data_IF_884681880224
#
_entry.id   IF_884681880224
#
_cell.length_a   1.000
_cell.length_b   1.000
_cell.length_c   1.000
_cell.angle_alpha   90.00
_cell.angle_beta   90.00
_cell.angle_gamma   90.00
#
_symmetry.space_group_name_H-M   'P 1'
#
loop_
_entity.id
_entity.type
_entity.pdbx_description
1 polymer ?
#
# COMPACT_ATOMS: atom_id res chain seq x y z
N UNK A 1 10.23 -20.36 3.60
CA UNK A 1 8.92 -19.36 2.46
C UNK A 1 9.79 -18.53 1.84
N UNK A 2 10.30 -18.41 0.54
CA UNK A 2 10.97 -17.27 -0.05
C UNK A 2 10.05 -16.44 -0.09
N UNK A 3 9.92 -15.82 -0.68
CA UNK A 3 9.14 -14.38 -1.47
C UNK A 3 10.29 -13.93 -2.90
N UNK A 4 9.70 -13.46 -4.24
CA UNK A 4 10.61 -12.53 -5.13
C UNK A 4 9.43 -11.88 -5.47
N UNK A 5 9.85 -10.67 -5.76
CA UNK A 5 9.54 -8.94 -6.18
C UNK A 5 10.70 -9.00 -7.31
N UNK A 6 11.23 -10.09 -7.86
CA UNK A 6 11.90 -9.36 -8.96
C UNK A 6 11.92 -10.47 -10.37
N UNK A 7 10.90 -11.90 -10.18
CA UNK A 7 11.16 -12.30 -10.90
C UNK A 7 9.34 -12.45 -10.82
N UNK A 8 8.92 -13.10 -12.37
CA UNK A 8 7.34 -13.88 -12.88
C UNK A 8 7.63 -14.84 -13.24
N UNK A 9 6.64 -15.86 -13.56
CA UNK A 9 6.72 -16.98 -14.44
C UNK A 9 6.80 -16.53 -16.10
N UNK A 10 6.44 -15.38 -16.50
CA UNK A 10 6.58 -15.09 -17.87
C UNK A 10 8.09 -13.99 -17.81
N UNK A 11 8.51 -14.17 -16.66
CA UNK A 11 9.76 -12.40 -16.83
C UNK A 11 10.33 -13.36 -15.50
N UNK A 12 11.26 -14.10 -15.72
CA UNK A 12 12.11 -14.95 -14.91
C UNK A 12 13.31 -14.84 -14.84
N UNK A 13 14.42 -14.00 -14.66
CA UNK A 13 15.91 -13.70 -14.57
C UNK A 13 16.65 -15.27 -14.68
N UNK A 14 17.30 -15.57 -15.73
CA UNK A 14 17.93 -16.59 -15.99
C UNK A 14 19.57 -15.86 -16.49
N UNK A 15 20.50 -15.84 -15.77
CA UNK A 15 22.04 -15.41 -16.17
C UNK A 15 21.64 -13.78 -16.75
N UNK A 16 22.95 -13.70 -17.59
CA UNK A 16 23.17 -12.34 -17.59
C UNK A 16 23.16 -12.39 -19.07
N UNK A 17 23.41 -11.71 -20.26
CA UNK A 17 23.17 -11.37 -21.41
C UNK A 17 24.84 -11.33 -21.67
N UNK A 18 25.57 -11.20 -22.79
CA UNK A 18 26.81 -10.98 -23.36
C UNK A 18 27.16 -9.14 -22.57
N UNK A 19 26.47 -8.17 -22.52
CA UNK A 19 26.41 -6.76 -22.28
C UNK A 19 26.55 -6.86 -20.84
N UNK A 20 26.19 -7.66 -20.13
CA UNK A 20 25.91 -7.57 -18.72
C UNK A 20 24.63 -7.67 -18.35
N UNK A 21 24.06 -7.17 -19.02
CA UNK A 21 22.51 -7.03 -18.69
C UNK A 21 21.57 -8.54 -18.45
N UNK A 22 20.92 -8.12 -17.10
CA UNK A 22 19.96 -9.53 -17.07
C UNK A 22 19.46 -9.96 -18.09
N UNK A 23 19.28 -11.48 -18.49
CA UNK A 23 18.45 -12.05 -19.34
C UNK A 23 17.53 -12.80 -18.20
N UNK A 24 16.30 -12.68 -19.50
CA UNK A 24 14.76 -12.75 -19.11
C UNK A 24 14.32 -13.88 -19.57
N UNK A 25 13.41 -15.11 -19.22
CA UNK A 25 12.74 -16.09 -20.22
C UNK A 25 11.55 -16.12 -19.30
N UNK A 26 10.85 -16.75 -20.25
CA UNK A 26 9.26 -17.50 -19.74
C UNK A 26 9.70 -19.13 -18.84
N UNK A 27 9.33 -19.02 -17.79
CA UNK A 27 9.67 -19.91 -17.00
C UNK A 27 7.96 -20.91 -16.92
N UNK A 28 7.14 -20.98 -17.91
CA UNK A 28 5.79 -21.31 -17.37
C UNK A 28 6.23 -22.66 -17.35
N UNK A 29 6.47 -23.00 -18.37
CA UNK A 29 6.76 -24.35 -18.95
C UNK A 29 7.52 -25.38 -17.21
N UNK A 30 8.54 -24.79 -16.37
CA UNK A 30 8.72 -25.15 -15.84
C UNK A 30 8.33 -25.44 -14.21
N UNK A 31 7.10 -23.91 -14.45
CA UNK A 31 6.25 -23.96 -13.08
C UNK A 31 5.32 -25.09 -13.43
N UNK A 32 4.72 -25.46 -14.88
CA UNK A 32 4.22 -26.64 -14.98
C UNK A 32 4.87 -28.13 -14.86
N UNK A 33 5.85 -28.20 -14.83
CA UNK A 33 6.89 -29.53 -15.01
C UNK A 33 6.48 -30.04 -13.60
N UNK A 34 7.24 -28.44 -12.91
CA UNK A 34 7.12 -28.52 -11.34
C UNK A 34 5.82 -29.29 -11.08
N UNK A 35 4.45 -28.72 -10.76
CA UNK A 35 3.52 -28.91 -10.65
C UNK A 35 3.17 -29.97 -10.89
N UNK A 36 3.29 -30.76 -12.22
CA UNK A 36 2.72 -32.06 -12.41
C UNK A 36 4.15 -33.03 -11.67
N UNK A 37 5.36 -32.75 -11.25
CA UNK A 37 6.33 -33.67 -10.97
C UNK A 37 5.96 -33.99 -9.63
N UNK A 38 5.39 -33.08 -8.86
CA UNK A 38 5.14 -32.99 -7.24
C UNK A 38 3.70 -33.29 -7.40
N UNK A 39 2.88 -33.65 -8.17
CA UNK A 39 1.69 -34.16 -8.07
C UNK A 39 0.52 -33.28 -7.99
N UNK A 40 0.47 -32.06 -7.89
CA UNK A 40 0.10 -31.28 -7.65
C UNK A 40 -1.26 -30.68 -7.98
N UNK A 41 -2.47 -30.63 -7.28
CA UNK A 41 -3.57 -30.76 -7.67
C UNK A 41 -4.39 -29.36 -7.83
N UNK A 42 -4.06 -28.59 -6.78
CA UNK A 42 -4.47 -27.03 -7.10
C UNK A 42 -3.02 -26.48 -6.29
N UNK A 43 -2.99 -25.11 -6.92
CA UNK A 43 -2.03 -24.02 -6.59
C UNK A 43 -2.77 -23.15 -5.51
N UNK A 44 -2.11 -22.63 -4.25
CA UNK A 44 -3.16 -21.33 -3.51
C UNK A 44 -2.12 -20.25 -3.47
N UNK A 45 -2.12 -19.34 -4.02
CA UNK A 45 -1.73 -18.45 -4.00
C UNK A 45 -1.59 -17.08 -3.16
N UNK A 46 -1.05 -16.75 -2.68
CA UNK A 46 -1.16 -15.45 -1.77
C UNK A 46 -0.40 -14.50 -1.70
N UNK A 47 -1.03 -13.39 -2.28
CA UNK A 47 -0.15 -12.25 -2.44
C UNK A 47 -1.53 -10.88 -2.96
N UNK A 48 -0.48 -9.89 -3.17
CA UNK A 48 -1.25 -8.53 -4.19
C UNK A 48 -1.86 -8.70 -5.33
N UNK A 49 -1.43 -7.74 -6.16
CA UNK A 49 -1.64 -7.65 -7.49
C UNK A 49 -0.72 -8.62 -8.44
N UNK A 50 0.64 -8.06 -7.89
CA UNK A 50 1.51 -8.59 -8.64
C UNK A 50 1.77 -10.31 -8.51
N UNK A 51 1.25 -10.64 -7.46
CA UNK A 51 0.89 -11.81 -7.31
C UNK A 51 -0.49 -12.91 -7.98
N UNK A 52 -1.54 -11.98 -8.55
CA UNK A 52 -2.03 -12.29 -8.96
C UNK A 52 -1.78 -12.26 -10.56
N UNK A 53 -1.30 -11.27 -11.28
CA UNK A 53 -0.90 -10.91 -12.34
C UNK A 53 0.42 -11.98 -12.76
N UNK A 54 1.04 -12.97 -11.81
CA UNK A 54 2.25 -14.14 -11.96
C UNK A 54 1.50 -15.06 -11.62
N UNK A 55 -0.03 -15.16 -11.29
CA UNK A 55 -0.86 -16.55 -11.29
C UNK A 55 -1.76 -16.12 -12.72
N UNK A 56 -2.09 -15.35 -13.80
CA UNK A 56 -2.73 -15.10 -15.05
C UNK A 56 -2.54 -16.42 -15.93
N UNK A 57 -0.71 -16.67 -16.02
CA UNK A 57 -0.23 -17.74 -17.09
C UNK A 57 -0.38 -18.96 -16.52
N UNK A 58 -0.44 -19.56 -15.22
CA UNK A 58 -0.97 -20.50 -15.07
C UNK A 58 -2.37 -20.93 -15.14
N UNK A 59 -3.23 -19.87 -14.36
CA UNK A 59 -4.55 -20.15 -14.70
C UNK A 59 -5.34 -20.38 -16.05
N UNK A 60 -4.79 -19.54 -17.08
CA UNK A 60 -4.80 -19.72 -18.74
C UNK A 60 -4.23 -21.39 -19.01
N UNK A 61 -3.52 -21.65 -18.44
CA UNK A 61 -2.14 -23.05 -19.02
C UNK A 61 -3.36 -24.29 -18.27
N UNK A 62 -4.40 -23.94 -17.55
CA UNK A 62 -5.26 -25.12 -16.95
C UNK A 62 -4.91 -25.65 -15.33
N UNK A 63 -4.16 -24.58 -15.04
CA UNK A 63 -3.43 -25.11 -13.58
C UNK A 63 -4.66 -24.96 -12.40
N UNK A 64 -5.07 -25.53 -11.93
CA UNK A 64 -6.64 -24.71 -11.19
C UNK A 64 -5.47 -23.98 -10.11
N UNK A 65 -6.40 -22.75 -9.63
CA UNK A 65 -6.01 -21.93 -8.75
C UNK A 65 -6.96 -21.38 -7.98
N UNK A 66 -6.66 -20.72 -5.90
CA UNK A 66 -7.19 -20.08 -5.44
C UNK A 66 -6.33 -18.92 -5.18
N UNK A 67 -6.83 -17.50 -5.39
CA UNK A 67 -6.10 -16.51 -4.84
C UNK A 67 -6.39 -16.11 -3.73
N UNK A 68 -5.58 -15.74 -2.52
CA UNK A 68 -5.50 -15.28 -1.29
C UNK A 68 -5.17 -13.42 -1.28
N UNK A 69 -6.01 -12.92 -0.83
CA UNK A 69 -5.27 -11.82 -1.12
C UNK A 69 -4.76 -10.73 -0.21
N UNK A 70 -3.89 -10.58 0.01
CA UNK A 70 -2.65 -10.07 0.57
C UNK A 70 -2.14 -8.90 0.53
N UNK A 71 -2.46 -7.51 0.78
CA UNK A 71 -1.23 -6.50 0.39
C UNK A 71 -1.41 -6.06 1.54
N UNK A 72 -0.29 -4.84 2.30
CA UNK A 72 -0.45 -3.88 3.00
C UNK A 72 -1.00 -2.69 2.40
N UNK A 73 -1.23 -2.11 1.30
CA UNK A 73 -1.88 -1.34 0.78
C UNK A 73 -3.38 -1.50 0.57
N UNK A 74 -3.92 -2.40 0.51
CA UNK A 74 -5.71 -2.43 0.74
C UNK A 74 -5.92 -2.21 -0.54
N UNK A 75 -5.19 -2.39 -1.07
CA UNK A 75 -5.34 -1.89 -2.88
C UNK A 75 -5.67 -3.10 -4.07
N UNK A 76 -6.57 -4.26 -3.06
CA UNK A 76 -6.43 -5.14 -4.59
C UNK A 76 -7.84 -4.83 -5.27
N UNK A 77 -7.87 -4.92 -6.24
CA UNK A 77 -9.43 -5.19 -7.11
C UNK A 77 -10.69 -5.84 -6.57
N UNK A 78 -11.56 -5.46 -6.47
CA UNK A 78 -12.64 -6.37 -6.01
C UNK A 78 -12.87 -6.96 -4.16
N UNK A 79 -11.31 -6.34 -3.59
CA UNK A 79 -11.56 -6.76 -2.16
C UNK A 79 -11.51 -5.90 -1.14
N UNK A 80 -12.52 -5.15 -0.21
CA UNK A 80 -12.60 -4.34 0.14
C UNK A 80 -11.57 -4.10 1.76
N UNK A 81 -10.84 -5.49 2.00
CA UNK A 81 -10.05 -5.69 2.70
C UNK A 81 -9.35 -7.09 2.75
N UNK A 82 -7.68 -6.49 2.75
CA UNK A 82 -6.98 -7.72 2.60
C UNK A 82 -6.36 -7.97 4.46
N UNK A 83 -5.95 -9.10 4.38
CA UNK A 83 -4.97 -9.01 5.80
C UNK A 83 -3.68 -8.90 5.48
N UNK A 84 -3.38 -8.51 7.08
CA UNK A 84 -2.05 -7.80 6.82
C UNK A 84 -1.98 -6.20 6.98
N UNK A 85 -3.60 -5.35 5.77
CA UNK A 85 -3.71 -3.89 6.26
C UNK A 85 -3.78 -3.31 7.81
N UNK A 86 -4.66 -4.27 8.38
CA UNK A 86 -5.04 -3.66 9.90
C UNK A 86 -3.95 -3.70 10.98
N UNK A 87 -3.01 -4.33 10.58
CA UNK A 87 -1.75 -4.38 11.32
C UNK A 87 -0.73 -3.50 11.31
N UNK A 88 -0.79 -2.99 9.59
CA UNK A 88 0.00 -2.27 9.39
C UNK A 88 -0.34 -0.90 9.37
N UNK A 89 -1.66 -0.56 9.54
CA UNK A 89 -2.76 0.81 9.79
C UNK A 89 -2.54 0.78 11.37
N UNK A 90 -2.06 -0.19 12.41
CA UNK A 90 -1.81 0.18 13.62
C UNK A 90 -0.57 0.12 13.99
N UNK A 91 0.57 -0.10 13.15
CA UNK A 91 1.55 -0.01 13.54
C UNK A 91 1.89 1.79 13.01
N UNK A 92 1.02 2.09 11.92
CA UNK A 92 1.40 3.69 11.42
C UNK A 92 0.32 4.73 12.34
N UNK A 93 -0.55 3.90 12.68
CA UNK A 93 -1.24 5.25 13.94
C UNK A 93 -0.35 4.96 15.13
N UNK A 94 0.04 4.05 16.09
CA UNK A 94 1.20 4.33 17.10
C UNK A 94 2.43 5.00 17.07
N UNK A 95 2.42 4.81 15.44
CA UNK A 95 3.98 5.60 15.04
C UNK A 95 3.45 7.11 15.27
N UNK A 96 2.85 7.38 14.68
CA UNK A 96 2.02 9.01 14.42
C UNK A 96 1.79 9.82 15.92
N UNK A 97 1.05 8.92 16.92
CA UNK A 97 0.99 8.70 18.12
C UNK A 97 2.12 9.29 18.90
N UNK A 98 3.12 8.59 18.21
CA UNK A 98 4.75 9.04 18.86
C UNK A 98 4.78 10.40 18.83
N UNK A 99 4.80 10.40 17.56
CA UNK A 99 4.85 11.74 16.92
C UNK A 99 4.53 13.38 17.55
N UNK A 100 3.44 12.85 17.66
CA UNK A 100 2.09 13.88 18.54
C UNK A 100 3.04 14.77 20.20
N UNK A 101 3.33 13.56 20.63
CA UNK A 101 4.23 13.68 21.95
C UNK A 101 5.20 14.34 21.76
N UNK A 102 6.21 14.11 20.98
CA UNK A 102 7.38 15.00 20.54
C UNK A 102 6.88 16.24 19.75
N UNK A 103 5.94 16.46 19.45
CA UNK A 103 5.52 17.54 18.70
C UNK A 103 5.18 18.65 19.43
N UNK A 104 3.92 18.10 20.47
CA UNK A 104 3.65 18.93 21.45
C UNK A 104 4.83 19.71 22.15
N UNK A 105 5.48 18.64 22.99
CA UNK A 105 6.68 19.01 23.78
C UNK A 105 7.84 20.31 23.46
N UNK A 106 7.60 20.44 21.80
CA UNK A 106 8.59 21.35 20.78
C UNK A 106 8.01 22.52 20.00
N UNK A 107 6.32 22.50 20.02
CA UNK A 107 5.70 23.64 19.31
C UNK A 107 6.19 23.02 17.55
N UNK A 108 6.20 22.12 17.29
CA UNK A 108 6.49 21.70 16.25
C UNK A 108 5.69 21.19 14.78
N UNK A 109 6.14 21.22 13.60
CA UNK A 109 5.50 20.27 12.56
C UNK A 109 5.93 19.19 12.09
N UNK A 110 5.31 17.85 12.63
CA UNK A 110 6.57 16.69 12.45
C UNK A 110 5.93 16.25 10.91
N UNK A 111 6.28 15.37 10.08
CA UNK A 111 5.83 14.99 8.59
C UNK A 111 6.53 13.09 8.98
N UNK A 112 5.56 12.84 8.58
CA UNK A 112 5.60 11.24 8.86
C UNK A 112 5.37 10.65 7.22
N UNK A 113 6.42 9.73 6.87
CA UNK A 113 6.48 9.13 5.58
C UNK A 113 5.79 7.46 6.01
N UNK A 114 4.76 7.35 4.90
CA UNK A 114 4.12 6.01 5.27
C UNK A 114 4.11 5.68 3.84
N UNK A 115 3.98 4.11 4.16
CA UNK A 115 3.40 3.60 2.19
C UNK A 115 2.19 3.82 1.60
N UNK A 116 2.17 3.59 0.26
CA UNK A 116 0.99 4.23 -0.23
C UNK A 116 1.67 4.59 -1.62
N UNK A 117 1.76 3.92 -2.48
CA UNK A 117 2.58 4.25 -3.42
C UNK A 117 1.70 4.56 -4.59
N UNK A 118 1.01 4.06 -5.28
CA UNK A 118 -0.32 4.13 -6.12
C UNK A 118 -1.56 4.39 -5.34
N UNK A 119 -1.94 4.04 -3.83
CA UNK A 119 -2.93 4.02 -2.77
C UNK A 119 -2.90 4.31 -1.87
N UNK A 120 -4.08 5.39 -1.53
CA UNK A 120 -3.41 6.19 -0.19
C UNK A 120 -4.06 5.72 1.09
N UNK A 121 -5.05 3.91 1.25
CA UNK A 121 -6.06 3.80 2.01
C UNK A 121 -4.83 3.46 3.27
N UNK A 122 -4.11 3.20 3.77
CA UNK A 122 -2.83 2.91 4.51
C UNK A 122 -2.60 4.24 5.28
N UNK A 123 -2.22 5.44 4.58
CA UNK A 123 -2.50 6.68 4.89
C UNK A 123 -3.25 7.41 5.04
N UNK A 124 -4.31 7.10 4.61
CA UNK A 124 -5.85 7.52 5.21
C UNK A 124 -6.41 7.20 6.11
N UNK A 125 -6.00 5.69 6.32
CA UNK A 125 -7.07 5.64 7.83
C UNK A 125 -5.48 5.31 8.74
N UNK A 126 -4.85 5.72 8.90
CA UNK A 126 -3.47 5.66 9.82
C UNK A 126 -3.79 6.97 10.29
N UNK A 127 -3.87 8.25 9.51
CA UNK A 127 -3.59 9.33 9.76
C UNK A 127 -5.58 9.99 10.71
N UNK A 128 -6.09 9.41 9.89
CA UNK A 128 -7.54 9.54 10.82
C UNK A 128 -7.23 9.04 11.74
N UNK A 129 -6.71 7.38 11.70
CA UNK A 129 -6.91 6.93 13.51
C UNK A 129 -5.97 7.84 14.40
N UNK A 130 -4.92 8.24 14.18
CA UNK A 130 -4.39 9.31 15.06
C UNK A 130 -4.86 10.85 14.97
N UNK A 131 -5.28 11.06 14.56
CA UNK A 131 -5.87 12.59 14.33
C UNK A 131 -4.81 13.67 13.68
N UNK A 132 -4.64 13.01 12.68
CA UNK A 132 -3.24 13.75 11.65
C UNK A 132 -3.92 15.20 11.44
N UNK A 133 -2.91 16.36 11.41
CA UNK A 133 -3.78 17.27 11.18
C UNK A 133 -3.90 17.40 9.22
N UNK A 134 -2.87 16.92 8.89
CA UNK A 134 -2.96 17.03 7.26
C UNK A 134 -2.93 15.49 7.02
N UNK A 135 -3.64 14.93 5.95
CA UNK A 135 -3.57 13.61 5.45
C UNK A 135 -2.81 13.88 3.89
N UNK A 136 -1.64 13.56 3.28
CA UNK A 136 -1.27 13.27 1.87
C UNK A 136 -1.45 12.34 1.15
N UNK A 137 -2.23 11.71 0.52
CA UNK A 137 -2.69 10.36 -0.08
C UNK A 137 -2.11 10.78 -2.03
N UNK A 138 -2.09 9.51 -2.64
CA UNK A 138 -1.52 9.66 -4.10
C UNK A 138 -2.63 10.22 -5.07
N UNK A 139 -4.13 10.18 -4.78
CA UNK A 139 -5.28 10.11 -5.08
C UNK A 139 -5.88 12.09 -5.46
N UNK A 140 -5.36 12.51 -3.70
CA UNK A 140 -5.29 14.03 -4.38
C UNK A 140 -4.05 14.67 -4.18
N UNK A 141 -3.42 15.49 -5.23
CA UNK A 141 -2.36 15.84 -5.73
C UNK A 141 -2.38 17.22 -4.41
N UNK A 142 -1.37 17.53 -3.88
CA UNK A 142 -1.57 18.80 -2.66
C UNK A 142 -1.01 20.20 -3.33
N UNK A 143 -1.36 20.99 -3.12
CA UNK A 143 -1.73 22.38 -3.35
C UNK A 143 -0.14 23.10 -1.85
N UNK A 144 0.76 23.25 -1.76
CA UNK A 144 1.84 23.69 -0.94
C UNK A 144 1.14 24.95 -0.39
N UNK A 145 0.20 25.50 -0.72
CA UNK A 145 -0.22 27.28 -0.40
C UNK A 145 -1.19 26.60 0.30
N UNK A 146 -2.46 25.19 0.06
CA UNK A 146 -2.95 25.39 1.16
C UNK A 146 -2.46 24.55 2.35
N UNK A 147 -1.34 23.98 2.16
CA UNK A 147 -0.92 23.41 3.71
C UNK A 147 -0.07 24.45 4.44
N UNK A 148 0.32 25.17 3.84
CA UNK A 148 0.94 26.71 4.36
C UNK A 148 -0.30 27.51 4.84
N UNK A 149 -1.11 27.31 4.07
CA UNK A 149 -1.98 28.41 4.96
C UNK A 149 -2.96 28.03 6.60
N UNK A 150 -3.20 26.66 6.19
CA UNK A 150 -3.52 25.65 7.16
C UNK A 150 -2.85 25.32 8.38
N UNK A 151 -1.64 25.31 8.31
CA UNK A 151 0.13 25.46 9.31
C UNK A 151 -0.26 26.86 10.01
N UNK A 152 -0.23 27.75 9.59
CA UNK A 152 -0.69 29.21 9.75
C UNK A 152 -1.76 29.34 10.64
N UNK A 153 -2.54 29.04 10.84
CA UNK A 153 -3.62 29.12 11.68
C UNK A 153 -3.34 27.55 13.23
N UNK A 154 -2.79 26.83 12.29
CA UNK A 154 -2.99 25.60 13.39
C UNK A 154 -1.97 25.77 14.74
N UNK A 155 -0.38 26.26 13.92
CA UNK A 155 0.58 26.56 14.61
C UNK A 155 0.42 27.99 15.76
N UNK A 156 -0.63 29.12 15.15
CA UNK A 156 -1.39 29.73 16.29
C UNK A 156 -2.20 29.54 17.40
N UNK A 157 -2.97 28.52 16.71
CA UNK A 157 -3.50 27.69 17.57
C UNK A 157 -2.90 27.30 19.42
N UNK A 158 -4.38 27.06 20.88
CA UNK A 158 -3.30 26.90 21.70
C UNK A 158 -2.40 25.30 21.58
N UNK A 159 -2.47 24.78 20.07
CA UNK A 159 -2.07 23.19 20.47
C UNK A 159 -0.37 23.57 19.90
N UNK A 160 -0.19 24.81 19.44
CA UNK A 160 1.38 24.77 18.81
C UNK A 160 2.05 23.87 17.89
N UNK A 161 1.90 22.38 17.30
CA UNK A 161 1.83 21.91 16.66
C UNK A 161 1.24 21.04 15.45
N UNK A 162 1.91 20.13 14.57
CA UNK A 162 0.53 19.78 13.81
C UNK A 162 1.82 18.49 12.96
N UNK A 163 0.66 17.50 12.75
CA UNK A 163 1.47 15.80 12.31
C UNK A 163 1.27 16.11 10.71
N UNK A 164 1.45 15.60 10.11
CA UNK A 164 1.44 15.46 8.53
C UNK A 164 1.74 14.04 8.21
N UNK A 165 0.87 13.25 8.02
CA UNK A 165 0.74 12.30 7.42
C UNK A 165 1.25 11.93 5.82
N UNK A 166 1.87 11.33 5.45
CA UNK A 166 1.91 11.59 3.81
C UNK A 166 2.72 10.41 3.48
N UNK A 167 1.32 9.64 2.38
CA UNK A 167 2.32 8.55 1.79
C UNK A 167 3.20 8.94 0.91
N UNK A 168 4.38 7.83 0.69
CA UNK A 168 5.52 8.14 -0.37
C UNK A 168 5.05 8.23 -1.95
N UNK A 169 3.72 8.13 -2.29
CA UNK A 169 3.40 8.43 -3.12
C UNK A 169 2.72 9.93 -3.76
N UNK A 170 2.43 10.38 -2.70
CA UNK A 170 2.18 11.55 -2.56
C UNK A 170 2.63 12.72 -3.62
N UNK A 171 1.41 13.57 -4.13
CA UNK A 171 2.49 14.52 -4.95
C UNK A 171 1.98 15.80 -5.15
N UNK A 172 2.53 17.05 -5.49
CA UNK A 172 2.22 18.56 -5.79
C UNK A 172 1.21 18.18 -7.13
N UNK A 173 0.33 18.93 -7.14
CA UNK A 173 -0.25 19.58 -8.02
C UNK A 173 0.46 19.89 -9.73
N UNK A 174 0.51 19.23 -10.64
CA UNK A 174 0.96 19.66 -11.69
C UNK A 174 2.24 18.53 -11.41
N UNK A 175 2.94 17.79 -10.50
CA UNK A 175 3.55 17.26 -10.64
C UNK A 175 3.78 15.12 -10.80
N UNK A 176 5.09 14.65 -10.88
CA UNK A 176 5.26 13.95 -10.38
C UNK A 176 5.11 13.47 -9.26
N UNK A 177 5.45 11.53 -9.16
CA UNK A 177 5.47 11.15 -7.60
C UNK A 177 7.16 11.15 -7.21
N UNK A 178 7.59 11.34 -6.56
CA UNK A 178 8.80 11.76 -5.84
C UNK A 178 9.48 10.02 -6.21
N UNK A 179 10.78 10.19 -6.98
CA UNK A 179 11.43 9.35 -7.31
C UNK A 179 12.83 9.10 -6.54
N UNK A 180 12.94 8.31 -5.44
CA UNK A 180 14.24 8.06 -4.34
C UNK A 180 15.56 7.56 -5.15
N UNK A 181 15.15 6.41 -5.74
CA UNK A 181 15.95 5.82 -6.75
C UNK A 181 15.26 4.84 -7.64
N UNK A 182 15.94 4.36 -8.97
CA UNK A 182 16.44 3.89 -9.94
C UNK A 182 16.59 2.48 -9.75
N UNK A 183 15.88 1.13 -9.94
CA UNK A 183 17.05 -0.22 -9.56
C UNK A 183 16.33 -0.78 -10.88
N UNK A 184 17.32 -1.07 -11.94
CA UNK A 184 17.27 -1.59 -13.43
C UNK A 184 16.44 -3.20 -12.91
N UNK A 185 17.27 -4.33 -11.37
CA UNK A 185 17.00 -5.49 -11.45
C UNK A 185 15.38 -5.63 -10.97
N UNK A 186 14.63 -5.04 -10.97
CA UNK A 186 13.50 -4.73 -9.96
C UNK A 186 12.01 -4.59 -10.96
N UNK A 187 10.89 -5.96 -10.60
CA UNK A 187 9.75 -5.61 -11.70
C UNK A 187 8.93 -4.55 -11.63
N UNK A 188 9.80 -3.70 -10.32
CA UNK A 188 9.07 -2.26 -10.39
C UNK A 188 10.31 -1.58 -9.84
N UNK A 189 10.77 -0.61 -11.33
CA UNK A 189 12.22 -0.50 -11.05
C UNK A 189 12.29 1.47 -10.17
N UNK A 190 11.36 2.24 -10.00
CA UNK A 190 11.14 2.92 -9.62
C UNK A 190 10.94 2.71 -8.44
N UNK A 191 11.55 3.77 -7.17
CA UNK A 191 11.70 3.12 -5.71
C UNK A 191 11.07 4.85 -5.14
N UNK A 192 9.71 5.04 -4.99
CA UNK A 192 9.45 6.20 -4.69
C UNK A 192 9.98 6.24 -2.94
N UNK A 193 9.73 7.60 -2.56
CA UNK A 193 10.39 7.80 -1.05
C UNK A 193 10.77 9.58 -1.52
N UNK A 194 11.42 10.25 -0.07
CA UNK A 194 11.49 11.48 0.38
C UNK A 194 10.53 12.50 0.15
N UNK A 195 9.49 12.36 -0.52
CA UNK A 195 8.42 13.21 -0.23
C UNK A 195 8.17 13.58 1.21
N UNK A 196 8.22 13.43 1.91
CA UNK A 196 8.08 13.95 3.62
C UNK A 196 9.22 15.22 3.96
N UNK A 197 10.31 14.70 3.19
CA UNK A 197 11.65 15.63 3.17
C UNK A 197 11.43 16.86 2.01
N UNK A 198 10.85 16.58 1.00
CA UNK A 198 9.94 18.10 0.12
C UNK A 198 9.51 18.63 1.04
N UNK A 199 8.46 18.18 1.51
CA UNK A 199 7.63 18.76 2.09
C UNK A 199 8.12 19.50 3.32
N UNK A 200 8.43 19.35 3.99
CA UNK A 200 9.54 19.93 5.00
C UNK A 200 10.52 20.79 4.74
N UNK A 201 11.06 20.56 3.67
CA UNK A 201 11.99 21.73 3.10
C UNK A 201 11.09 22.95 2.51
N UNK A 202 10.01 22.66 1.85
CA UNK A 202 9.30 23.71 1.37
C UNK A 202 8.53 24.96 2.43
N UNK A 203 8.21 23.68 3.16
CA UNK A 203 7.32 24.34 4.26
C UNK A 203 8.21 25.18 5.43
N UNK A 204 9.72 24.95 5.71
CA UNK A 204 10.94 25.66 6.19
C UNK A 204 11.28 27.11 4.84
N UNK A 205 11.52 26.90 3.81
CA UNK A 205 11.21 27.80 2.77
C UNK A 205 10.45 29.13 2.69
N UNK A 206 9.07 27.89 2.72
CA UNK A 206 8.12 29.35 2.81
C UNK A 206 7.65 30.33 3.71
N UNK A 207 7.49 29.68 4.97
CA UNK A 207 7.37 30.01 6.28
C UNK A 207 8.16 30.19 7.10
N UNK A 208 9.25 29.55 7.39
CA UNK A 208 10.71 29.59 8.70
C UNK A 208 10.03 28.54 9.35
N UNK A 209 8.78 27.08 9.21
CA UNK A 209 8.10 26.49 10.32
C UNK A 209 9.56 25.65 10.98
N UNK A 210 9.85 25.40 12.36
CA UNK A 210 10.93 24.02 12.64
C UNK A 210 10.18 22.99 12.17
N UNK A 211 10.13 21.99 11.02
CA UNK A 211 9.96 20.83 10.19
C UNK A 211 10.70 19.48 10.98
N UNK A 212 10.12 18.54 11.31
CA UNK A 212 11.00 17.16 11.39
C UNK A 212 10.51 15.86 10.42
N UNK A 213 11.10 15.04 9.82
CA UNK A 213 10.82 13.89 9.06
C UNK A 213 11.27 12.89 9.94
N UNK A 214 10.36 11.97 9.78
CA UNK A 214 10.55 10.46 10.28
C UNK A 214 9.75 9.83 9.20
N UNK A 215 10.72 8.76 7.86
CA UNK A 215 10.29 7.74 7.33
C UNK A 215 10.03 6.40 7.93
N UNK A 216 9.04 6.27 8.23
CA UNK A 216 8.67 4.83 9.02
C UNK A 216 9.05 3.44 7.65
N UNK A 217 8.98 3.83 6.75
CA UNK A 217 9.25 2.76 5.54
C UNK A 217 9.13 1.25 6.23
N UNK A 218 9.79 0.22 6.06
CA UNK A 218 9.23 -1.00 6.49
C UNK A 218 9.20 -1.84 8.22
N UNK A 219 9.07 -0.54 8.67
CA UNK A 219 8.87 -0.57 9.98
C UNK A 219 6.74 -0.90 10.09
N UNK A 220 6.59 -0.68 9.35
CA UNK A 220 4.83 -0.28 8.90
C UNK A 220 4.61 -2.25 8.64
N UNK A 221 5.64 -2.73 8.25
CA UNK A 221 5.25 -4.49 7.47
C UNK A 221 5.64 -5.28 8.69
N UNK A 222 6.12 -5.23 9.43
CA UNK A 222 6.72 -5.53 10.78
C UNK A 222 5.96 -5.80 11.83
N UNK A 223 6.15 -6.44 12.96
CA UNK A 223 5.52 -6.80 14.39
C UNK A 223 4.49 -8.28 14.19
N UNK A 224 3.64 -7.81 15.06
CA UNK A 224 2.90 -9.29 15.33
C UNK A 224 1.35 -8.33 14.91
N UNK A 225 0.84 -9.56 13.93
CA UNK A 225 -0.43 -9.80 13.79
C UNK A 225 -1.51 -9.12 14.58
N UNK A 226 -2.01 -7.61 13.76
CA UNK A 226 -3.28 -7.75 15.21
C UNK A 226 -4.37 -8.65 15.02
N UNK A 227 -5.33 -9.19 16.08
CA UNK A 227 -6.63 -9.79 16.54
C UNK A 227 -7.53 -9.62 14.92
N UNK A 228 -7.81 -8.48 14.56
CA UNK A 228 -8.41 -8.24 13.27
C UNK A 228 -8.35 -9.42 11.94
N UNK A 229 -6.63 -9.06 11.42
CA UNK A 229 -5.96 -9.65 10.82
C UNK A 229 -5.80 -11.21 10.69
N UNK A 230 -5.27 -11.56 12.22
CA UNK A 230 -5.43 -12.57 12.34
C UNK A 230 -6.82 -13.92 12.07
N UNK A 231 -8.32 -13.10 12.50
CA UNK A 231 -9.55 -13.55 12.06
C UNK A 231 -9.97 -13.85 10.74
N UNK A 232 -9.46 -12.37 9.69
CA UNK A 232 -9.69 -12.68 8.59
C UNK A 232 -8.92 -13.77 7.72
N UNK A 233 -7.20 -14.04 8.09
CA UNK A 233 -6.88 -14.75 7.59
C UNK A 233 -7.02 -16.03 7.79
N UNK A 234 -7.33 -16.58 9.07
CA UNK A 234 -7.96 -17.88 9.19
C UNK A 234 -9.18 -18.41 8.23
N UNK A 235 -10.29 -17.09 7.98
CA UNK A 235 -11.60 -16.77 7.45
C UNK A 235 -10.82 -17.42 5.83
N UNK A 236 -10.22 -16.17 5.82
CA UNK A 236 -9.69 -16.46 4.12
C UNK A 236 -9.35 -17.96 3.44
N UNK A 237 -8.45 -18.41 4.73
CA UNK A 237 -7.57 -19.76 5.00
C UNK A 237 -8.84 -21.17 4.57
N UNK A 238 -9.95 -21.05 5.61
CA UNK A 238 -10.97 -21.81 5.28
C UNK A 238 -11.72 -21.59 3.91
N UNK A 239 -12.34 -20.41 3.67
CA UNK A 239 -12.68 -20.15 2.12
C UNK A 239 -11.98 -20.74 1.26
N UNK A 240 -10.51 -20.32 1.22
CA UNK A 240 -9.54 -21.23 -0.10
C UNK A 240 -10.20 -22.22 0.03
N UNK A 241 -10.05 -23.21 1.05
CA UNK A 241 -9.96 -24.86 0.59
C UNK A 241 -11.68 -25.20 0.41
N UNK A 242 -12.64 -24.26 1.31
CA UNK A 242 -14.09 -24.64 0.63
C UNK A 242 -14.32 -24.13 -0.74
N UNK A 243 -13.47 -23.59 -1.43
CA UNK A 243 -13.83 -23.38 -2.86
C UNK A 243 -13.13 -24.06 -3.49
N UNK A 244 -11.74 -24.36 -3.52
CA UNK A 244 -11.33 -26.03 -3.37
C UNK A 244 -12.61 -27.09 -3.71
N UNK A 245 -13.02 -27.44 -2.21
CA UNK A 245 -13.70 -28.61 -2.21
C UNK A 245 -15.01 -28.76 -2.65
N UNK A 246 -15.33 -27.49 -3.27
CA UNK A 246 -16.34 -27.56 -4.32
C UNK A 246 -16.72 -27.56 -5.44
N UNK A 247 -15.06 -27.87 -5.83
CA UNK A 247 -14.60 -27.74 -7.51
C UNK A 247 -14.52 -26.46 -8.42
N UNK A 248 -14.79 -25.60 -7.48
CA UNK A 248 -14.36 -23.94 -8.31
C UNK A 248 -12.99 -23.60 -7.98
N UNK A 249 -12.27 -22.97 -8.85
CA UNK A 249 -10.97 -22.51 -9.06
C UNK A 249 -11.02 -21.38 -10.37
N UNK A 250 -9.69 -21.21 -10.43
CA UNK A 250 -9.32 -19.81 -10.85
C UNK A 250 -10.37 -18.30 -10.48
N UNK A 251 -10.48 -18.71 -9.19
CA UNK A 251 -10.98 -17.58 -7.85
C UNK A 251 -10.23 -17.24 -7.39
N UNK A 252 -10.47 -15.94 -6.86
CA UNK A 252 -9.32 -15.28 -5.72
C UNK A 252 -10.76 -14.84 -4.66
N UNK A 253 -10.04 -14.99 -3.73
CA UNK A 253 -11.59 -14.84 -2.09
C UNK A 253 -11.43 -13.20 -2.09
N UNK A 254 -12.53 -12.96 -1.78
CA UNK A 254 -12.47 -11.38 -1.24
C UNK A 254 -13.35 -11.00 -0.04
N UNK A 255 -13.14 -10.17 0.37
CA UNK A 255 -14.15 -9.31 1.64
C UNK A 255 -14.94 -8.44 0.89
N UNK A 256 -16.26 -8.47 0.79
CA UNK A 256 -16.98 -7.20 -0.09
C UNK A 256 -18.03 -6.95 0.87
N UNK A 257 -18.88 -6.06 1.56
CA UNK A 257 -20.20 -5.69 1.79
C UNK A 257 -20.25 -6.71 3.04
N UNK A 258 -18.99 -6.90 4.13
CA UNK A 258 -19.23 -7.42 5.38
C UNK A 258 -19.21 -8.84 5.18
N UNK A 259 -18.92 -9.39 3.90
CA UNK A 259 -19.31 -10.94 3.46
C UNK A 259 -17.90 -11.58 3.06
N UNK A 260 -17.96 -12.97 2.78
CA UNK A 260 -16.60 -13.27 2.15
C UNK A 260 -17.20 -13.45 0.93
N UNK A 261 -16.90 -13.36 -0.33
CA UNK A 261 -17.32 -13.78 -1.41
C UNK A 261 -15.32 -14.02 -2.31
N UNK A 262 -16.08 -14.34 -3.82
CA UNK A 262 -14.81 -14.15 -4.58
C UNK A 262 -15.21 -13.43 -6.12
N UNK A 263 -14.34 -13.35 -6.66
CA UNK A 263 -14.40 -12.67 -8.08
C UNK A 263 -12.78 -13.76 -9.29
N UNK A 264 -13.11 -13.59 -10.24
CA UNK A 264 -11.97 -14.09 -11.25
C UNK A 264 -10.83 -13.68 -10.55
N UNK A 265 -9.43 -14.54 -10.89
CA UNK A 265 -8.18 -13.70 -10.50
C UNK A 265 -7.89 -13.06 -11.94
N UNK A 266 -8.11 -13.37 -12.86
CA UNK A 266 -7.83 -12.50 -14.46
C UNK A 266 -8.73 -11.43 -14.13
N UNK A 267 -9.98 -11.43 -13.87
CA UNK A 267 -10.79 -10.35 -13.36
C UNK A 267 -9.92 -8.62 -11.93
N UNK A 268 -9.12 -9.76 -11.10
CA UNK A 268 -8.11 -8.55 -10.08
C UNK A 268 -7.15 -8.21 -10.96
N UNK A 269 -6.15 -9.58 -11.33
CA UNK A 269 -4.78 -9.27 -12.08
C UNK A 269 -4.66 -8.04 -12.93
N UNK A 270 -3.47 -7.02 -12.81
CA UNK A 270 -3.45 -5.75 -13.22
C UNK A 270 -4.54 -4.62 -12.85
N UNK A 271 -4.76 -4.87 -11.78
CA UNK A 271 -5.74 -3.61 -11.35
C UNK A 271 -5.97 -3.78 -9.78
N UNK A 272 -6.26 -2.35 -9.75
CA UNK A 272 -5.99 -1.84 -8.22
C UNK A 272 -6.93 -1.17 -7.77
N UNK A 273 -7.63 -1.11 -6.04
CA UNK A 273 -8.35 -0.50 -5.90
C UNK A 273 -8.18 0.76 -5.30
N UNK A 274 -8.03 1.61 -5.88
CA UNK A 274 -7.96 3.65 -5.42
C UNK A 274 -8.89 4.02 -4.05
N UNK A 275 -8.12 4.95 -3.55
CA UNK A 275 -9.32 5.88 -2.38
C UNK A 275 -10.04 6.40 -3.77
N UNK A 276 -11.60 6.56 -3.50
CA UNK A 276 -12.21 7.54 -4.03
C UNK A 276 -12.03 8.87 -3.71
N UNK A 277 -12.88 9.88 -4.61
CA UNK A 277 -12.33 11.30 -4.19
C UNK A 277 -13.15 12.17 -3.10
N UNK A 278 -14.56 11.32 -3.54
CA UNK A 278 -15.37 11.53 -2.28
C UNK A 278 -15.87 10.28 -1.28
N UNK A 279 -15.06 9.24 -0.38
CA UNK A 279 -15.10 8.07 0.14
C UNK A 279 -15.76 8.74 1.68
N UNK A 280 -16.75 7.89 2.65
CA UNK A 280 -16.95 8.28 3.57
C UNK A 280 -15.76 8.91 4.93
N UNK A 281 -14.69 7.98 4.97
CA UNK A 281 -13.50 8.27 5.72
C UNK A 281 -13.14 9.82 5.23
N UNK A 282 -12.75 10.11 4.08
CA UNK A 282 -12.65 11.44 3.25
C UNK A 282 -13.35 12.33 4.00
N UNK A 283 -14.38 12.56 4.27
CA UNK A 283 -15.39 13.13 4.27
C UNK A 283 -15.62 13.13 6.00
N UNK A 284 -15.55 12.33 6.75
CA UNK A 284 -15.00 12.26 8.03
C UNK A 284 -13.89 12.96 8.55
N UNK A 285 -12.61 12.40 7.78
CA UNK A 285 -11.61 13.27 8.27
C UNK A 285 -11.45 14.77 8.11
N UNK A 286 -12.40 15.39 6.95
CA UNK A 286 -12.59 16.47 6.66
C UNK A 286 -13.80 17.37 7.89
N UNK A 287 -14.50 16.44 7.85
CA UNK A 287 -15.68 17.27 9.14
C UNK A 287 -14.96 17.32 10.26
N UNK A 288 -14.02 17.01 10.66
CA UNK A 288 -13.22 16.88 12.09
C UNK A 288 -11.80 18.12 11.74
N UNK A 289 -11.84 18.65 10.69
CA UNK A 289 -10.91 19.35 10.17
C UNK A 289 -9.45 18.92 9.64
N UNK A 290 -9.39 17.79 9.39
CA UNK A 290 -8.15 17.34 8.95
C UNK A 290 -8.02 18.26 7.23
N UNK A 291 -6.52 18.36 6.79
CA UNK A 291 -6.63 18.98 5.41
C UNK A 291 -6.27 18.13 4.83
N UNK A 292 -6.42 17.66 3.43
CA UNK A 292 -6.27 16.89 2.62
C UNK A 292 -5.40 17.16 1.08
N UNK A 293 -4.99 18.78 1.60
CA UNK A 293 -3.84 19.08 0.94
C UNK A 293 -4.76 19.93 -0.19
N UNK A 294 -5.99 19.96 -0.86
CA UNK A 294 -6.49 20.69 -1.56
C UNK A 294 -7.35 21.61 -0.96
N UNK A 295 -8.09 22.59 -2.14
CA UNK A 295 -9.22 23.41 -1.40
C UNK A 295 -10.43 23.08 -1.60
N UNK A 296 -10.72 21.90 -0.80
CA UNK A 296 -12.20 21.78 -1.28
C UNK A 296 -13.13 21.89 0.55
#
# INVERSE_FOLDING_TARGET
LGTNNRCSPLKYREGEQEDGTPRYIDATDRCLATIERHGMDALIVIGGDGTMSCTAPLVTSGVPCVGVPKTIDNDIHGCELSFGFTTAMTTATMSLDRLHSTADSHHRVMVCELMGRNSGWLTLGAGVASGSDIILIPEIPFDMDVICDFLDERMTSPAGFAIIACAEGARAAGEEQTVSKVVGDSVDPVRLGGIGHRVADELERRRGFEVRTTVLGHVQRGGAPVATDRILATRFGVAAMELLLSGKHDRMITWANGTIGDIGILDAAGKQRLVGLDPPLIDAARAVRTCMGDRR
#
